data_IF_268018420255
#
_entry.id   IF_268018420255
#
_cell.length_a   1.000
_cell.length_b   1.000
_cell.length_c   1.000
_cell.angle_alpha   90.00
_cell.angle_beta   90.00
_cell.angle_gamma   90.00
#
_symmetry.space_group_name_H-M   'P 1'
#
loop_
_entity.id
_entity.type
_entity.pdbx_description
1 polymer ?
#
# COMPACT_ATOMS: atom_id res chain seq x y z
N UNK A 1 -39.11 -3.99 17.80
CA UNK A 1 -37.91 -5.01 17.71
C UNK A 1 -36.45 -4.26 17.47
N UNK A 2 -35.40 -4.36 18.78
CA UNK A 2 -34.20 -3.51 18.39
C UNK A 2 -33.55 -4.76 17.29
N UNK A 3 -33.23 -4.62 16.08
CA UNK A 3 -32.33 -5.73 15.41
C UNK A 3 -31.15 -5.73 15.99
N UNK A 4 -30.80 -6.98 16.34
CA UNK A 4 -29.10 -7.23 17.08
C UNK A 4 -28.53 -6.51 16.22
N UNK A 5 -27.10 -6.12 16.57
CA UNK A 5 -26.09 -5.48 15.53
C UNK A 5 -25.48 -6.85 16.04
N UNK A 6 -24.86 -7.24 14.66
CA UNK A 6 -24.37 -8.59 14.46
C UNK A 6 -22.66 -8.02 14.45
N UNK A 7 -21.80 -8.52 14.97
CA UNK A 7 -20.90 -8.00 15.16
C UNK A 7 -19.88 -9.18 14.05
N UNK A 8 -19.02 -8.71 14.11
CA UNK A 8 -18.46 -10.08 13.17
C UNK A 8 -17.35 -10.91 14.03
N UNK A 9 -17.08 -12.08 13.78
CA UNK A 9 -16.21 -12.88 14.72
C UNK A 9 -14.71 -12.50 14.96
N UNK A 10 -13.93 -12.22 16.07
CA UNK A 10 -12.83 -12.27 15.74
C UNK A 10 -11.18 -12.93 15.25
N UNK A 11 -12.48 -13.89 14.56
CA UNK A 11 -11.02 -14.81 13.62
C UNK A 11 -11.46 -13.69 12.33
N UNK A 12 -12.50 -13.00 11.95
CA UNK A 12 -12.86 -12.41 10.51
C UNK A 12 -12.09 -11.32 10.81
N UNK A 13 -11.60 -10.10 11.73
CA UNK A 13 -11.16 -9.36 12.40
C UNK A 13 -9.78 -9.42 11.90
N UNK A 14 -8.92 -10.81 12.42
CA UNK A 14 -7.63 -11.26 12.37
C UNK A 14 -7.51 -11.38 10.85
N UNK A 15 -8.20 -12.38 10.17
CA UNK A 15 -7.93 -12.71 8.71
C UNK A 15 -8.03 -11.07 8.22
N UNK A 16 -8.81 -9.81 8.18
CA UNK A 16 -8.86 -8.87 7.43
C UNK A 16 -7.93 -8.05 7.41
N UNK A 17 -7.26 -7.74 9.01
CA UNK A 17 -6.38 -7.09 9.41
C UNK A 17 -4.70 -8.09 8.55
N UNK A 18 -4.57 -9.10 8.52
CA UNK A 18 -3.79 -9.78 7.95
C UNK A 18 -3.78 -10.09 6.37
N UNK A 19 -4.75 -9.76 5.78
CA UNK A 19 -5.18 -9.55 4.27
C UNK A 19 -4.80 -8.16 3.71
N UNK A 20 -5.43 -7.14 4.70
CA UNK A 20 -4.66 -5.58 4.50
C UNK A 20 -3.47 -5.23 4.40
N UNK A 21 -2.93 -5.99 5.60
CA UNK A 21 -1.48 -5.82 5.83
C UNK A 21 -0.49 -6.15 4.56
N UNK A 22 -1.01 -7.66 4.35
CA UNK A 22 0.25 -7.75 2.73
C UNK A 22 -0.49 -7.02 1.92
N UNK A 23 -2.08 -6.90 1.55
CA UNK A 23 -1.62 -5.57 -0.05
C UNK A 23 -0.91 -4.47 0.14
N UNK A 24 -1.22 -4.16 1.16
CA UNK A 24 -0.88 -2.76 1.89
C UNK A 24 1.50 -3.10 1.37
N UNK A 25 1.82 -3.94 1.81
CA UNK A 25 2.88 -4.09 1.70
C UNK A 25 3.55 -4.50 0.15
N UNK A 26 2.82 -5.41 -0.24
CA UNK A 26 2.78 -5.72 -1.97
C UNK A 26 3.12 -4.32 -2.42
N UNK A 27 1.88 -3.54 -2.48
CA UNK A 27 1.96 -2.11 -3.29
C UNK A 27 3.09 -1.36 -2.50
N UNK A 28 3.28 -0.91 -1.83
CA UNK A 28 4.47 -0.07 -0.93
C UNK A 28 5.62 -0.62 -1.69
N UNK A 29 5.97 -1.94 -1.63
CA UNK A 29 7.48 -2.74 -2.16
C UNK A 29 6.95 -2.46 -3.73
N UNK A 30 6.16 -2.76 -4.62
CA UNK A 30 6.27 -3.06 -5.87
C UNK A 30 6.11 -1.12 -6.35
N UNK A 31 5.40 -0.19 -5.26
CA UNK A 31 5.65 1.58 -5.69
C UNK A 31 7.19 1.37 -6.03
N UNK A 32 7.74 1.17 -4.58
CA UNK A 32 9.49 1.54 -4.87
C UNK A 32 9.93 0.80 -5.66
N UNK A 33 9.75 -0.33 -6.26
CA UNK A 33 10.52 -1.14 -7.16
C UNK A 33 10.41 -0.48 -8.47
N UNK A 34 8.72 -0.05 -8.48
CA UNK A 34 9.16 0.49 -10.37
C UNK A 34 9.78 1.68 -10.39
N UNK A 35 9.65 2.54 -9.06
CA UNK A 35 10.43 3.93 -8.86
C UNK A 35 11.77 3.95 -9.42
N UNK A 36 12.42 2.63 -8.47
CA UNK A 36 13.72 2.38 -8.45
C UNK A 36 14.51 1.70 -9.60
N UNK A 37 13.50 1.00 -10.72
CA UNK A 37 13.57 0.54 -12.13
C UNK A 37 13.33 1.34 -12.85
N UNK A 38 12.20 2.35 -12.72
CA UNK A 38 12.37 3.46 -13.75
C UNK A 38 13.36 4.88 -13.50
N UNK A 39 14.06 4.69 -12.45
CA UNK A 39 15.18 5.38 -12.67
C UNK A 39 16.42 4.69 -12.47
N UNK A 40 16.58 3.62 -12.82
CA UNK A 40 17.43 3.46 -13.26
C UNK A 40 17.89 3.16 -15.13
N UNK A 41 16.26 3.57 -15.86
CA UNK A 41 16.52 3.78 -17.31
C UNK A 41 16.92 4.93 -17.24
N UNK A 42 16.97 6.07 -16.70
CA UNK A 42 17.34 7.51 -16.85
C UNK A 42 18.72 7.55 -16.22
N UNK A 43 19.33 7.07 -15.26
CA UNK A 43 20.47 6.96 -14.76
C UNK A 43 21.68 6.16 -15.23
N UNK A 44 22.57 6.33 -15.04
CA UNK A 44 24.27 5.43 -15.05
C UNK A 44 24.26 4.71 -13.58
N UNK A 45 23.93 3.20 -13.82
CA UNK A 45 23.98 2.18 -12.40
C UNK A 45 25.09 2.58 -12.01
N UNK A 46 25.41 2.54 -10.72
CA UNK A 46 25.98 2.98 -9.69
C UNK A 46 26.55 4.03 -9.51
N UNK A 47 26.13 4.95 -10.17
CA UNK A 47 26.96 6.45 -9.99
C UNK A 47 25.58 7.79 -8.82
N UNK A 48 26.14 8.51 -8.35
CA UNK A 48 25.46 9.00 -7.33
C UNK A 48 23.96 9.75 -7.67
N UNK A 49 23.66 9.67 -8.95
CA UNK A 49 22.54 9.96 -9.58
C UNK A 49 21.78 8.53 -9.34
N UNK A 50 21.80 7.53 -9.34
CA UNK A 50 21.06 6.24 -9.49
C UNK A 50 20.77 6.20 -7.54
N UNK A 51 21.30 6.30 -6.46
CA UNK A 51 21.15 6.63 -5.20
C UNK A 51 19.91 7.77 -4.95
N UNK A 52 19.86 8.98 -5.97
CA UNK A 52 19.05 9.81 -5.94
C UNK A 52 17.66 9.36 -6.47
N UNK A 53 17.83 8.50 -7.31
CA UNK A 53 16.87 7.46 -7.69
C UNK A 53 16.00 6.81 -7.30
N UNK A 54 16.83 6.03 -6.65
CA UNK A 54 16.49 5.17 -5.28
C UNK A 54 15.73 5.87 -4.44
N UNK A 55 16.16 6.98 -4.05
CA UNK A 55 15.54 8.07 -3.08
C UNK A 55 14.23 8.56 -3.20
N UNK A 56 14.14 8.79 -5.01
CA UNK A 56 12.58 9.33 -5.26
C UNK A 56 11.48 7.68 -5.40
N UNK A 57 11.97 7.27 -5.66
CA UNK A 57 11.52 5.82 -5.62
C UNK A 57 11.06 5.44 -4.14
N UNK A 58 11.80 5.73 -3.07
CA UNK A 58 11.16 5.81 -1.79
C UNK A 58 10.60 6.62 -1.60
N UNK A 59 10.55 7.95 -2.10
CA UNK A 59 9.66 8.80 -1.78
C UNK A 59 8.11 8.97 -2.27
N UNK A 60 7.75 8.18 -3.28
CA UNK A 60 6.81 7.53 -4.21
C UNK A 60 6.24 6.33 -2.93
N UNK A 61 6.63 5.49 -2.87
CA UNK A 61 6.31 4.62 -1.82
C UNK A 61 5.68 5.12 -0.47
N UNK A 62 6.47 6.08 0.11
CA UNK A 62 6.07 6.56 1.36
C UNK A 62 4.59 7.54 1.15
N UNK A 63 4.60 7.80 -0.31
CA UNK A 63 3.28 8.66 -0.80
C UNK A 63 2.28 7.53 -1.33
N UNK A 64 2.39 6.42 -1.58
CA UNK A 64 1.36 5.27 -1.73
C UNK A 64 1.03 4.61 -0.73
N UNK A 65 2.07 4.15 0.93
CA UNK A 65 1.62 4.04 1.72
C UNK A 65 0.95 5.12 2.83
N UNK A 66 0.93 6.37 2.55
CA UNK A 66 -0.21 7.29 2.70
C UNK A 66 -1.44 7.20 2.55
N UNK A 67 -0.98 7.31 1.65
CA UNK A 67 -3.14 7.19 0.23
C UNK A 67 -3.29 5.76 1.02
N UNK A 68 -2.89 4.48 1.28
CA UNK A 68 -3.45 3.57 1.47
C UNK A 68 -4.06 3.62 3.15
N UNK A 69 -3.28 3.99 4.08
CA UNK A 69 -3.83 4.53 5.46
C UNK A 69 -4.92 5.09 5.12
N UNK A 70 -4.92 6.08 4.59
CA UNK A 70 -6.63 7.50 3.96
C UNK A 70 -7.42 6.49 3.51
N UNK A 71 -6.75 5.56 2.96
CA UNK A 71 -8.50 4.86 2.06
C UNK A 71 -8.90 3.82 3.30
N UNK A 72 -8.12 3.27 3.99
CA UNK A 72 -8.58 2.27 5.14
C UNK A 72 -9.53 3.84 6.24
N UNK A 73 -9.27 4.73 6.61
CA UNK A 73 -9.80 5.69 7.18
C UNK A 73 -11.18 6.04 6.30
N UNK A 74 -11.46 6.17 5.25
CA UNK A 74 -12.24 6.62 4.56
C UNK A 74 -13.29 5.41 4.15
N UNK A 75 -13.22 4.63 4.95
CA UNK A 75 -14.46 2.89 4.79
C UNK A 75 -14.46 2.32 3.40
N UNK A 76 -13.35 2.13 3.27
CA UNK A 76 -13.24 0.76 2.49
C UNK A 76 -11.93 -0.30 3.20
N UNK A 77 -13.34 -0.43 3.87
CA UNK A 77 -13.26 -1.60 4.88
C UNK A 77 -12.27 -2.90 4.77
N UNK A 78 -11.88 -3.39 3.49
CA UNK A 78 -11.40 -4.71 2.82
C UNK A 78 -10.28 -4.57 2.25
N UNK A 79 -9.89 -3.09 1.61
CA UNK A 79 -8.87 -2.51 0.45
C UNK A 79 -7.77 -1.89 0.93
N UNK A 80 -6.88 -1.73 0.47
CA UNK A 80 -6.01 -0.59 0.05
C UNK A 80 -6.01 0.05 -1.00
N UNK A 81 -7.26 -0.40 -1.91
CA UNK A 81 -7.57 -0.21 -3.18
C UNK A 81 -8.27 0.91 -2.90
N UNK A 82 -8.13 1.86 -4.14
CA UNK A 82 -9.68 2.91 -4.01
C UNK A 82 -10.70 2.42 -5.26
N UNK A 83 -9.94 1.37 -5.77
CA UNK A 83 -10.93 0.50 -6.44
C UNK A 83 -12.57 0.06 -5.79
N UNK A 84 -13.53 0.31 -5.60
CA UNK A 84 -14.67 -0.50 -4.57
C UNK A 84 -15.30 -1.88 -6.07
N UNK A 85 -14.79 -3.03 -5.11
CA UNK A 85 -15.56 -4.02 -6.33
C UNK A 85 -14.23 -5.15 -7.14
N UNK A 86 -13.16 -4.99 -6.21
CA UNK A 86 -12.25 -6.19 -6.86
C UNK A 86 -12.01 -7.17 -5.31
#
# INVERSE_FOLDING_TARGET
MANPIAFPSGETVVKTAATYGRDLLERVLSTFLQGTIGGIVITQPLDGSMWYAAGAGGVAAVVALGKGLVARWRDVSNSASLAKGV
#
